data_IF_228102040108
#
_entry.id   IF_228102040108
#
_cell.length_a   1.000
_cell.length_b   1.000
_cell.length_c   1.000
_cell.angle_alpha   90.00
_cell.angle_beta   90.00
_cell.angle_gamma   90.00
#
_symmetry.space_group_name_H-M   'P 1'
#
loop_
_entity.id
_entity.type
_entity.pdbx_description
1 polymer ?
#
# COMPACT_ATOMS: atom_id res chain seq x y z
N UNK A 1 21.18 16.46 -68.21
CA UNK A 1 20.97 17.72 -67.66
C UNK A 1 19.52 17.29 -66.73
N UNK A 2 19.93 17.69 -65.34
CA UNK A 2 19.64 16.57 -63.92
C UNK A 2 18.11 16.77 -63.80
N UNK A 3 17.27 15.59 -64.00
CA UNK A 3 15.95 15.47 -63.70
C UNK A 3 15.37 15.30 -62.22
N UNK A 4 15.13 16.91 -61.47
CA UNK A 4 15.02 16.64 -60.16
C UNK A 4 13.78 16.04 -60.04
N UNK A 5 13.92 15.46 -59.44
CA UNK A 5 12.66 13.96 -58.28
C UNK A 5 12.53 14.97 -56.81
N UNK A 6 11.36 15.38 -57.23
CA UNK A 6 11.11 16.01 -55.88
C UNK A 6 9.90 15.10 -54.97
N UNK A 7 10.67 14.25 -54.30
CA UNK A 7 10.14 13.30 -53.31
C UNK A 7 9.31 14.78 -52.55
N UNK A 8 8.06 14.50 -52.49
CA UNK A 8 6.87 15.00 -51.69
C UNK A 8 7.28 14.75 -50.19
N UNK A 9 7.93 15.98 -49.40
CA UNK A 9 7.73 15.50 -47.91
C UNK A 9 6.24 15.26 -47.38
N UNK A 10 5.85 13.78 -47.34
CA UNK A 10 4.88 13.23 -46.99
C UNK A 10 4.84 13.17 -45.28
N UNK A 11 4.68 14.64 -44.96
CA UNK A 11 4.05 14.41 -42.79
C UNK A 11 3.11 13.07 -42.48
N UNK A 12 3.83 12.01 -42.68
CA UNK A 12 3.36 10.86 -41.61
C UNK A 12 4.14 11.29 -40.12
N UNK A 13 3.48 12.43 -39.85
CA UNK A 13 3.25 12.25 -38.62
C UNK A 13 1.93 11.70 -37.98
N UNK A 14 2.53 10.37 -37.96
CA UNK A 14 1.48 9.16 -37.15
C UNK A 14 1.50 9.63 -35.87
N UNK A 15 0.35 9.70 -35.61
CA UNK A 15 0.16 10.39 -34.34
C UNK A 15 0.11 9.60 -32.91
N UNK A 16 1.40 9.55 -32.07
CA UNK A 16 1.70 8.65 -30.86
C UNK A 16 0.86 9.25 -30.63
N UNK A 17 -0.80 7.89 -30.66
CA UNK A 17 -1.60 7.83 -29.56
C UNK A 17 -0.48 7.61 -27.95
N UNK A 18 -0.20 8.11 -27.13
CA UNK A 18 0.29 8.16 -25.98
C UNK A 18 -0.55 7.00 -25.36
N UNK A 19 -0.54 5.99 -25.35
CA UNK A 19 -1.27 4.99 -24.34
C UNK A 19 -0.44 4.81 -22.87
N UNK A 20 -1.12 6.08 -21.99
CA UNK A 20 -0.42 6.23 -20.88
C UNK A 20 -1.01 5.19 -20.00
N UNK A 21 0.05 4.34 -19.40
CA UNK A 21 -0.47 3.04 -18.32
C UNK A 21 -1.41 3.85 -17.19
N UNK A 22 -2.78 3.36 -16.87
CA UNK A 22 -3.40 4.16 -15.58
C UNK A 22 -2.50 3.27 -14.37
N UNK A 23 -1.81 3.70 -13.78
CA UNK A 23 -1.16 3.64 -12.44
C UNK A 23 -1.97 3.76 -11.33
N UNK A 24 -2.42 2.08 -10.94
CA UNK A 24 -3.42 2.62 -9.48
C UNK A 24 -2.95 2.90 -8.48
N UNK A 25 -3.15 3.71 -7.40
CA UNK A 25 -2.05 4.11 -6.35
C UNK A 25 -2.51 2.95 -5.45
N UNK A 26 -1.56 2.14 -4.71
CA UNK A 26 -1.79 1.31 -3.81
C UNK A 26 -2.05 1.61 -2.62
N UNK A 27 -2.97 0.66 -1.73
CA UNK A 27 -3.83 1.00 -0.90
C UNK A 27 -2.71 1.38 0.04
N UNK A 28 -2.60 2.51 0.92
CA UNK A 28 -2.52 2.59 2.08
C UNK A 28 -3.08 2.48 3.51
N UNK A 29 -3.10 1.93 4.73
CA UNK A 29 -3.25 2.37 5.63
C UNK A 29 -2.65 3.02 6.34
N UNK A 30 -2.52 3.74 7.26
CA UNK A 30 -1.89 4.30 8.68
C UNK A 30 -2.69 4.21 9.50
N UNK A 31 -1.08 3.42 10.95
CA UNK A 31 -1.59 3.08 11.85
C UNK A 31 -0.89 3.79 13.08
N UNK A 32 -0.86 4.32 13.82
CA UNK A 32 -0.50 5.04 14.94
C UNK A 32 0.14 4.28 16.41
N UNK A 33 1.12 3.98 16.96
CA UNK A 33 1.82 3.44 18.29
C UNK A 33 1.32 4.83 19.52
N UNK A 34 0.55 4.47 20.50
CA UNK A 34 0.49 5.50 20.90
C UNK A 34 0.33 4.47 22.68
N UNK A 35 1.27 5.06 23.84
CA UNK A 35 1.01 4.61 25.12
C UNK A 35 0.98 2.82 24.84
N UNK A 36 2.05 2.52 23.86
CA UNK A 36 2.22 0.77 23.72
C UNK A 36 0.85 0.05 22.90
N UNK A 37 0.02 1.14 22.33
CA UNK A 37 -1.40 0.60 21.49
C UNK A 37 -1.29 0.51 19.89
N UNK A 38 -1.83 -0.46 19.47
CA UNK A 38 -2.41 0.04 18.17
C UNK A 38 -3.81 1.23 18.00
N UNK A 39 -3.39 2.14 17.18
CA UNK A 39 -4.70 2.74 16.32
C UNK A 39 -4.64 2.77 14.94
N UNK A 40 -6.19 2.50 14.82
CA UNK A 40 -6.83 1.59 14.80
C UNK A 40 -6.12 0.15 15.14
N UNK A 41 -6.40 -0.93 16.20
CA UNK A 41 -6.20 -2.10 16.45
C UNK A 41 -6.98 -2.45 15.20
N UNK A 42 -7.75 -2.52 14.58
CA UNK A 42 -8.68 -3.30 13.83
C UNK A 42 -8.24 -2.38 12.12
N UNK A 43 -7.84 -3.22 11.83
CA UNK A 43 -7.04 -2.35 10.04
C UNK A 43 -7.90 -2.91 9.17
N UNK A 44 -8.98 -2.21 8.46
CA UNK A 44 -9.73 -3.01 7.19
C UNK A 44 -9.16 -2.41 5.99
N UNK A 45 -9.02 -3.35 5.01
CA UNK A 45 -8.29 -3.48 4.03
C UNK A 45 -8.68 -4.63 2.74
N UNK A 46 -8.71 -4.19 1.93
CA UNK A 46 -9.39 -4.61 0.27
C UNK A 46 -8.86 -6.29 -0.16
N UNK A 47 -9.95 -6.93 0.32
CA UNK A 47 -9.45 -8.58 -0.73
C UNK A 47 -8.82 -8.77 -1.64
N UNK A 48 -7.80 -9.56 -2.47
CA UNK A 48 -7.47 -9.39 -3.14
C UNK A 48 -6.20 -8.40 -4.08
N UNK A 49 -5.66 -7.55 -2.70
CA UNK A 49 -4.83 -6.27 -3.37
C UNK A 49 -3.75 -6.15 -2.25
N UNK A 50 -2.64 -5.61 -2.70
CA UNK A 50 -1.68 -5.43 -2.41
C UNK A 50 -1.81 -4.34 -1.43
N UNK A 51 -1.69 -3.79 -0.36
CA UNK A 51 -1.51 -2.56 0.62
C UNK A 51 -0.22 -2.39 1.45
N UNK A 52 -0.16 -1.12 1.99
CA UNK A 52 0.68 -0.77 2.42
C UNK A 52 0.44 -0.49 3.78
N UNK A 53 1.18 -0.70 4.99
CA UNK A 53 0.71 -0.57 6.18
C UNK A 53 1.62 0.06 6.43
N UNK A 54 1.07 1.78 7.26
CA UNK A 54 2.64 2.20 7.81
C UNK A 54 2.04 2.87 9.41
N UNK A 55 3.20 2.29 9.99
CA UNK A 55 3.05 2.78 11.44
C UNK A 55 3.71 3.95 11.68
N UNK A 56 2.94 4.58 12.60
CA UNK A 56 4.31 6.16 13.12
C UNK A 56 4.01 5.85 14.55
N UNK A 57 5.32 5.68 14.90
CA UNK A 57 5.44 5.49 16.54
C UNK A 57 5.34 7.09 17.13
N UNK A 58 4.40 7.04 18.07
CA UNK A 58 4.51 8.34 18.55
C UNK A 58 4.86 8.27 20.17
N UNK A 59 5.62 7.11 20.69
CA UNK A 59 5.81 7.10 21.92
C UNK A 59 7.63 7.51 21.78
N UNK A 60 8.08 7.43 23.44
CA UNK A 60 9.82 7.49 23.43
C UNK A 60 10.51 6.38 23.38
N UNK A 61 9.74 5.80 23.32
CA UNK A 61 10.63 3.93 22.73
C UNK A 61 10.09 2.98 21.52
N UNK A 62 10.88 2.31 20.83
CA UNK A 62 10.72 1.55 19.54
C UNK A 62 9.67 0.54 20.15
N UNK A 63 8.90 0.19 19.17
CA UNK A 63 8.37 -1.26 19.11
C UNK A 63 8.71 -1.53 18.06
N UNK A 64 8.23 -3.33 18.41
CA UNK A 64 8.28 -4.13 17.34
C UNK A 64 6.99 -5.05 16.68
N UNK A 65 6.57 -4.49 15.45
CA UNK A 65 5.61 -4.98 15.04
C UNK A 65 5.83 -6.55 14.31
N UNK A 66 4.93 -7.61 14.87
CA UNK A 66 5.33 -8.91 14.17
C UNK A 66 3.92 -9.89 13.70
N UNK A 67 3.70 -10.34 12.65
CA UNK A 67 2.51 -11.45 12.53
C UNK A 67 3.04 -12.49 11.72
N UNK A 68 2.84 -13.53 12.03
CA UNK A 68 3.44 -14.77 11.73
C UNK A 68 2.27 -15.12 10.59
N UNK A 69 0.66 -14.25 10.46
CA UNK A 69 -0.50 -14.93 9.73
C UNK A 69 -0.37 -13.46 8.20
N UNK A 70 0.53 -12.84 8.59
CA UNK A 70 1.07 -11.62 7.40
C UNK A 70 2.52 -12.12 6.75
N UNK A 71 2.91 -12.76 7.97
CA UNK A 71 4.80 -13.06 7.97
C UNK A 71 5.87 -11.95 7.74
N UNK A 72 5.53 -11.32 8.33
CA UNK A 72 6.22 -10.10 8.48
C UNK A 72 6.38 -9.08 10.00
N UNK A 73 7.55 -8.58 9.81
CA UNK A 73 8.13 -8.21 11.30
C UNK A 73 8.71 -6.80 11.03
N UNK A 74 8.71 -6.00 11.91
CA UNK A 74 9.30 -4.28 11.20
C UNK A 74 9.58 -3.77 13.00
N UNK A 75 10.79 -3.43 13.59
CA UNK A 75 10.85 -2.12 14.35
C UNK A 75 10.71 -0.99 14.06
N UNK A 76 10.07 -0.49 14.75
CA UNK A 76 9.82 1.55 14.36
C UNK A 76 10.15 1.52 15.67
N UNK A 77 10.70 2.71 15.71
CA UNK A 77 11.62 3.24 16.26
C UNK A 77 11.01 4.33 17.29
N UNK A 78 11.43 4.86 18.16
CA UNK A 78 10.87 5.98 18.62
C UNK A 78 10.17 7.43 17.88
N UNK A 79 9.58 8.09 18.10
CA UNK A 79 9.06 9.15 17.34
C UNK A 79 9.70 9.15 15.57
N UNK A 80 9.03 7.50 14.79
CA UNK A 80 9.72 7.68 13.77
C UNK A 80 8.39 6.44 13.10
N UNK A 81 8.68 6.76 11.56
CA UNK A 81 7.61 5.82 10.94
C UNK A 81 8.51 4.65 9.89
N UNK A 82 7.71 3.59 10.01
CA UNK A 82 7.90 2.46 9.14
C UNK A 82 6.94 2.22 8.60
N UNK A 83 7.01 0.88 7.49
CA UNK A 83 5.81 0.60 6.59
C UNK A 83 6.15 -0.91 6.28
N UNK A 84 5.17 -1.82 6.46
CA UNK A 84 5.23 -3.05 5.37
C UNK A 84 4.46 -3.40 4.61
N UNK A 85 4.36 -4.02 3.95
CA UNK A 85 3.50 -4.78 2.74
C UNK A 85 2.91 -5.75 2.77
N UNK A 86 1.25 -5.99 2.90
CA UNK A 86 1.04 -7.28 2.80
C UNK A 86 0.13 -7.48 1.38
N UNK A 87 -0.40 -8.68 1.42
CA UNK A 87 -1.17 -9.05 0.45
C UNK A 87 -0.35 -8.95 -0.99
N UNK A 88 -1.27 -9.73 -2.04
CA UNK A 88 -2.86 -10.14 -2.09
C UNK A 88 -3.09 -10.89 -0.84
N UNK A 89 -4.46 -10.75 -0.08
CA UNK A 89 -5.09 -11.77 0.99
C UNK A 89 -6.39 -12.17 -0.03
N UNK A 90 -6.70 -13.25 1.25
CA UNK A 90 -8.00 -13.77 0.82
C UNK A 90 -8.65 -12.98 2.12
N UNK A 91 -10.07 -13.32 2.14
CA UNK A 91 -11.03 -12.44 3.48
C UNK A 91 -10.36 -13.13 4.44
N UNK A 92 -10.43 -12.35 5.91
CA UNK A 92 -10.54 -13.34 6.91
C UNK A 92 -9.51 -12.05 7.92
N UNK A 93 -9.16 -12.85 9.28
CA UNK A 93 -8.79 -12.20 10.14
C UNK A 93 -7.30 -12.54 10.20
N UNK A 94 -6.24 -11.39 10.22
CA UNK A 94 -4.88 -11.48 10.29
C UNK A 94 -4.26 -10.62 11.28
N UNK A 95 -3.70 -11.28 12.62
CA UNK A 95 -3.81 -10.64 13.82
C UNK A 95 -2.20 -10.34 13.70
N UNK A 96 -1.76 -9.14 14.50
CA UNK A 96 -0.46 -8.44 14.26
C UNK A 96 -0.48 -8.02 16.33
N UNK A 97 1.07 -8.15 16.17
CA UNK A 97 1.09 -7.88 17.81
C UNK A 97 2.22 -7.08 18.37
N UNK A 98 2.62 -6.24 19.33
CA UNK A 98 4.11 -5.60 19.25
C UNK A 98 4.73 -6.23 20.04
N UNK A 99 5.87 -7.17 20.10
CA UNK A 99 6.94 -7.96 20.23
C UNK A 99 7.55 -7.51 21.71
N UNK A 100 7.81 -5.81 21.82
CA UNK A 100 8.18 -5.13 23.18
C UNK A 100 6.94 -5.00 24.11
N UNK A 101 5.88 -5.08 23.87
CA UNK A 101 4.57 -4.67 24.53
C UNK A 101 3.23 -5.64 24.45
N UNK A 102 3.63 -7.37 24.22
CA UNK A 102 2.84 -7.80 23.77
C UNK A 102 1.07 -7.95 24.17
N UNK A 103 1.39 -7.74 25.42
CA UNK A 103 0.01 -7.72 26.16
C UNK A 103 -1.13 -6.71 25.81
N UNK A 104 -0.41 -5.31 25.20
CA UNK A 104 -1.14 -4.27 25.09
C UNK A 104 -0.88 -3.70 23.82
N UNK A 105 0.17 -3.86 23.14
CA UNK A 105 -0.10 -3.31 21.47
C UNK A 105 -0.52 -4.92 20.49
N UNK A 106 -1.80 -5.06 20.48
CA UNK A 106 -2.22 -5.68 20.02
C UNK A 106 -3.61 -5.67 19.01
N UNK A 107 -3.51 -5.74 17.35
CA UNK A 107 -4.41 -5.56 16.86
C UNK A 107 -4.61 -6.65 15.33
N UNK A 108 -5.36 -6.12 14.73
CA UNK A 108 -5.70 -7.11 13.21
C UNK A 108 -6.02 -6.43 11.91
N UNK A 109 -5.32 -6.91 11.23
CA UNK A 109 -6.14 -6.27 9.59
C UNK A 109 -6.94 -7.68 9.03
N UNK A 110 -8.37 -6.80 9.06
CA UNK A 110 -9.33 -7.44 8.85
C UNK A 110 -9.56 -7.08 7.28
N UNK A 111 -9.65 -8.35 6.42
CA UNK A 111 -9.47 -8.17 4.85
C UNK A 111 -11.21 -8.63 4.45
N UNK A 112 -11.59 -7.12 3.79
CA UNK A 112 -13.14 -7.74 3.66
C UNK A 112 -12.92 -7.50 1.50
N UNK A 113 -14.18 -7.96 1.30
CA UNK A 113 -14.72 -7.56 -0.22
C UNK A 113 -14.23 -6.40 -0.40
N UNK A 114 -14.32 -5.48 -1.55
CA UNK A 114 -14.39 -3.83 -1.89
C UNK A 114 -15.69 -3.69 -2.20
N UNK A 115 -16.63 -3.11 -1.86
CA UNK A 115 -17.93 -2.87 -2.43
C UNK A 115 -17.39 -1.96 -3.77
N UNK A 116 -17.65 -2.02 -5.07
CA UNK A 116 -17.33 -1.69 -5.93
C UNK A 116 -18.53 -0.72 -5.81
N UNK A 117 -18.25 0.85 -5.72
CA UNK A 117 -18.97 1.74 -5.68
C UNK A 117 -18.97 2.20 -7.42
N UNK A 118 -19.52 1.89 -8.53
CA UNK A 118 -19.33 2.60 -9.78
C UNK A 118 -18.64 3.60 -9.65
N UNK A 119 -17.66 3.73 -10.10
CA UNK A 119 -17.71 5.40 -10.60
C UNK A 119 -18.76 5.91 -11.38
N UNK A 120 -19.30 6.88 -10.55
CA UNK A 120 -19.83 8.00 -11.16
C UNK A 120 -19.70 8.08 -12.59
N UNK A 121 -19.61 7.85 -13.66
CA UNK A 121 -19.66 8.22 -14.66
C UNK A 121 -20.26 9.71 -15.17
#
# INVERSE_FOLDING_TARGET
MNSYFKFSIGLFIGLLSFFSPRAFALTEVVIEIKDHLFYPQNVVVPAGKKVRLTFINFDDSPEEIDSFSLNREKVIFAKSKGSIYIGPLTQGEYPFFGEFHPNSAVGKVVVKEQEEKPDAH
#
